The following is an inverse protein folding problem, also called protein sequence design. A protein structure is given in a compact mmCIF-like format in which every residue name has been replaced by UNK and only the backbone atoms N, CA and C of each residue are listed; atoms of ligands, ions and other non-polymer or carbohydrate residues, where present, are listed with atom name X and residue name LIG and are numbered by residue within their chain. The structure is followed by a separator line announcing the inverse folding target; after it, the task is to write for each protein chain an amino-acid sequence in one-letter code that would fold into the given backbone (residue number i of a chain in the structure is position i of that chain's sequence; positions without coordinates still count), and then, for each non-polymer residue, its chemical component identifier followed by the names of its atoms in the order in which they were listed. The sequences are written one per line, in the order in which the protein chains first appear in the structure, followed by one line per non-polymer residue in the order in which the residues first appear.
data_IF_447149333080
#
_entry.id   IF_447149333080
#
_cell.length_a   1.000
_cell.length_b   1.000
_cell.length_c   1.000
_cell.angle_alpha   90.00
_cell.angle_beta   90.00
_cell.angle_gamma   90.00
#
_symmetry.space_group_name_H-M   'P 1'
#
loop_
_entity.id
_entity.type
_entity.pdbx_description
1 polymer ?
#
# COMPACT_ATOMS: atom_id res chain seq x y z
N UNK A 1 38.59 -8.23 -62.40
CA UNK A 1 38.53 -8.19 -60.45
C UNK A 1 38.64 -7.16 -60.22
N UNK A 2 38.26 -5.95 -60.52
CA UNK A 2 37.59 -4.50 -59.83
C UNK A 2 36.69 -4.52 -59.59
N UNK A 3 35.36 -4.77 -60.34
CA UNK A 3 34.02 -4.55 -60.15
C UNK A 3 33.60 -5.18 -58.68
N UNK A 4 34.12 -6.51 -58.24
CA UNK A 4 33.79 -7.41 -57.64
C UNK A 4 34.89 -6.80 -55.70
N UNK A 5 35.71 -6.19 -56.33
CA UNK A 5 36.21 -5.68 -54.87
C UNK A 5 35.69 -3.97 -55.01
N UNK A 6 35.24 -3.43 -55.99
CA UNK A 6 34.92 -2.19 -55.80
C UNK A 6 33.30 -2.39 -54.93
N UNK A 7 32.35 -3.15 -55.08
CA UNK A 7 30.71 -3.62 -54.33
C UNK A 7 31.51 -4.32 -53.10
N UNK A 8 32.39 -4.81 -52.96
CA UNK A 8 32.53 -5.47 -51.70
C UNK A 8 33.27 -4.12 -50.07
N UNK A 9 34.49 -3.67 -51.22
CA UNK A 9 34.78 -2.33 -50.43
C UNK A 9 33.51 -0.98 -50.14
N UNK A 10 32.67 -0.85 -50.89
CA UNK A 10 31.10 -0.03 -50.46
C UNK A 10 30.43 -0.94 -49.60
N UNK A 11 30.21 -2.14 -49.74
CA UNK A 11 29.50 -2.69 -48.41
C UNK A 11 30.56 -2.89 -47.75
N UNK A 12 31.22 -2.85 -47.22
CA UNK A 12 32.10 -2.59 -45.94
C UNK A 12 31.80 -1.15 -45.42
N UNK A 13 32.19 -0.11 -46.50
CA UNK A 13 31.85 1.07 -46.30
C UNK A 13 30.08 1.38 -45.84
N UNK A 14 30.01 1.26 -45.79
CA UNK A 14 28.21 1.09 -46.10
C UNK A 14 27.81 0.19 -43.94
N UNK A 15 28.86 -0.61 -44.04
CA UNK A 15 28.11 -1.71 -42.77
C UNK A 15 29.00 -0.85 -41.69
N UNK A 16 30.41 -0.23 -42.10
CA UNK A 16 30.97 1.10 -40.94
C UNK A 16 30.28 2.07 -40.87
N UNK A 17 29.47 2.82 -41.26
CA UNK A 17 28.77 3.84 -41.65
C UNK A 17 27.51 3.45 -40.88
N UNK A 18 27.25 2.50 -40.57
CA UNK A 18 26.23 1.99 -39.96
C UNK A 18 26.34 1.79 -38.10
N UNK A 19 27.79 0.99 -38.20
CA UNK A 19 27.87 0.60 -36.92
C UNK A 19 28.19 1.87 -36.38
N UNK A 20 28.81 2.65 -36.76
CA UNK A 20 29.29 4.33 -36.42
C UNK A 20 28.28 4.59 -35.82
N UNK A 21 26.81 4.86 -37.06
CA UNK A 21 25.61 5.48 -36.46
C UNK A 21 24.91 5.06 -35.44
N UNK A 22 25.08 3.66 -35.20
CA UNK A 22 24.08 2.75 -34.07
C UNK A 22 25.26 3.27 -33.01
N UNK A 23 26.07 3.26 -32.85
CA UNK A 23 27.06 3.39 -31.87
C UNK A 23 26.77 4.79 -31.44
N UNK A 24 26.49 5.89 -32.01
CA UNK A 24 26.18 7.08 -31.43
C UNK A 24 24.94 7.30 -31.16
N UNK A 25 24.61 6.30 -31.34
CA UNK A 25 22.65 6.65 -30.47
C UNK A 25 22.47 5.11 -29.69
N UNK A 26 23.57 4.55 -29.61
CA UNK A 26 23.62 3.99 -28.37
C UNK A 26 24.25 5.01 -26.94
N UNK A 27 25.20 5.96 -27.35
CA UNK A 27 26.10 6.73 -26.72
C UNK A 27 24.81 7.99 -26.19
N UNK A 28 24.19 8.10 -26.84
CA UNK A 28 23.01 9.34 -27.04
C UNK A 28 22.02 8.94 -25.82
N UNK A 29 21.47 7.65 -26.11
CA UNK A 29 20.36 7.02 -25.33
C UNK A 29 20.71 7.02 -24.02
N UNK A 30 22.85 6.43 -23.64
CA UNK A 30 22.96 6.31 -22.55
C UNK A 30 22.91 7.86 -21.65
N UNK A 31 23.66 8.97 -22.62
CA UNK A 31 23.48 10.44 -22.23
C UNK A 31 22.04 10.87 -21.62
N UNK A 32 21.11 10.72 -22.24
CA UNK A 32 19.59 10.76 -22.04
C UNK A 32 19.23 9.70 -20.77
N UNK A 33 19.40 9.12 -20.69
CA UNK A 33 19.11 8.01 -19.52
C UNK A 33 19.98 8.72 -18.46
N UNK A 34 21.24 9.12 -17.94
CA UNK A 34 21.98 9.72 -17.31
C UNK A 34 21.37 11.02 -16.68
N UNK A 35 21.20 11.92 -17.27
CA UNK A 35 20.33 13.20 -17.51
C UNK A 35 18.89 12.71 -16.81
N UNK A 36 18.43 11.84 -17.15
CA UNK A 36 17.19 11.83 -16.75
C UNK A 36 17.30 11.25 -14.79
N UNK A 37 18.49 10.50 -14.68
CA UNK A 37 18.49 9.99 -13.48
C UNK A 37 19.11 11.11 -12.62
N UNK A 38 19.97 12.45 -12.82
CA UNK A 38 20.38 13.42 -12.67
C UNK A 38 19.19 14.23 -12.27
N UNK A 39 18.43 14.99 -13.04
CA UNK A 39 16.94 15.45 -12.82
C UNK A 39 16.02 14.59 -11.65
N UNK A 40 15.63 13.40 -12.07
CA UNK A 40 15.03 12.71 -10.80
C UNK A 40 15.85 12.80 -9.21
N UNK A 41 17.74 12.79 -9.03
CA UNK A 41 17.86 13.20 -8.01
C UNK A 41 17.92 14.40 -7.50
N UNK A 42 18.32 15.49 -8.32
CA UNK A 42 17.88 17.13 -8.39
C UNK A 42 16.15 16.86 -7.87
N UNK A 43 15.26 16.84 -8.10
CA UNK A 43 13.75 16.71 -7.52
C UNK A 43 13.90 16.82 -6.24
N UNK A 44 14.77 15.42 -5.79
CA UNK A 44 14.22 14.75 -4.56
C UNK A 44 15.47 15.33 -3.66
N UNK A 45 16.44 16.37 -4.05
CA UNK A 45 17.31 16.82 -3.55
C UNK A 45 16.64 18.62 -2.68
N UNK A 46 15.61 18.68 -3.47
CA UNK A 46 14.69 19.82 -4.08
C UNK A 46 15.45 21.16 -4.73
N UNK A 47 16.86 21.07 -5.26
CA UNK A 47 17.53 21.62 -6.07
C UNK A 47 17.30 22.65 -7.11
N UNK A 48 16.13 22.32 -7.73
CA UNK A 48 14.94 22.68 -8.60
C UNK A 48 13.62 22.78 -8.08
N UNK A 49 13.01 23.91 -8.24
CA UNK A 49 11.39 24.34 -7.80
C UNK A 49 10.58 23.61 -9.37
N UNK A 50 9.43 23.08 -9.07
CA UNK A 50 8.64 22.53 -9.86
C UNK A 50 8.27 23.48 -11.16
N UNK A 51 8.21 24.56 -10.92
CA UNK A 51 8.02 25.97 -12.02
C UNK A 51 9.02 25.72 -12.80
N UNK A 52 10.18 25.71 -12.26
CA UNK A 52 11.75 25.22 -13.03
C UNK A 52 11.55 24.25 -14.03
N UNK A 53 10.82 23.59 -13.42
CA UNK A 53 10.88 21.98 -13.83
C UNK A 53 10.10 21.70 -15.44
N UNK A 54 8.38 22.49 -14.86
CA UNK A 54 7.32 22.69 -15.57
C UNK A 54 7.88 23.56 -17.25
N UNK A 55 9.07 24.55 -16.77
CA UNK A 55 9.44 25.48 -17.95
C UNK A 55 10.54 24.68 -18.45
N UNK A 56 11.38 24.17 -17.82
CA UNK A 56 12.48 22.77 -18.61
C UNK A 56 11.73 21.96 -20.08
N UNK A 57 10.61 21.35 -18.74
CA UNK A 57 10.22 20.47 -20.34
C UNK A 57 9.09 20.60 -21.41
N UNK A 58 8.64 21.93 -21.16
CA UNK A 58 8.16 22.85 -21.90
C UNK A 58 8.86 23.28 -23.34
N UNK A 59 10.36 24.04 -22.53
CA UNK A 59 11.32 24.02 -23.78
C UNK A 59 11.37 22.81 -24.76
N UNK A 60 12.13 21.68 -23.76
CA UNK A 60 12.25 20.47 -24.26
C UNK A 60 11.30 20.16 -25.26
N UNK A 61 9.82 19.92 -24.93
CA UNK A 61 8.59 19.53 -26.54
C UNK A 61 8.80 20.54 -27.07
N UNK A 62 8.92 21.99 -26.98
CA UNK A 62 8.67 22.89 -27.93
C UNK A 62 9.46 22.61 -29.04
N UNK A 63 11.06 22.56 -29.01
CA UNK A 63 12.24 21.85 -29.48
C UNK A 63 11.53 21.00 -30.48
N UNK A 64 11.31 19.53 -30.15
CA UNK A 64 10.39 18.90 -30.95
C UNK A 64 9.34 19.01 -31.82
N UNK A 65 8.43 19.91 -31.17
CA UNK A 65 7.25 20.38 -31.95
C UNK A 65 7.56 21.04 -32.84
N UNK A 66 8.55 22.34 -32.95
CA UNK A 66 9.00 22.94 -34.14
C UNK A 66 9.18 22.21 -35.85
N UNK A 67 9.91 21.30 -35.45
CA UNK A 67 10.11 20.32 -36.55
C UNK A 67 9.38 19.82 -37.40
N UNK A 68 8.18 19.31 -37.10
CA UNK A 68 6.79 19.89 -37.87
C UNK A 68 6.27 20.71 -38.43
N UNK A 69 5.95 22.07 -37.48
CA UNK A 69 5.66 22.93 -37.88
C UNK A 69 6.19 23.61 -38.94
N UNK A 70 8.07 23.51 -39.24
CA UNK A 70 8.88 24.14 -39.70
C UNK A 70 8.37 23.36 -41.54
N UNK A 71 8.49 21.51 -41.27
CA UNK A 71 8.15 21.29 -42.05
C UNK A 71 7.21 21.35 -42.91
N UNK A 72 5.77 21.87 -42.02
CA UNK A 72 4.35 21.84 -42.89
C UNK A 72 4.36 23.43 -43.91
N UNK A 73 5.40 24.19 -42.96
CA UNK A 73 5.76 25.68 -43.48
C UNK A 73 6.61 25.76 -44.50
N UNK A 74 7.24 25.42 -44.36
CA UNK A 74 8.84 24.89 -45.68
C UNK A 74 8.75 23.97 -46.74
N UNK A 75 7.99 23.16 -47.21
CA UNK A 75 7.55 22.30 -47.81
C UNK A 75 7.41 22.89 -49.17
N UNK A 76 7.38 22.06 -50.57
CA UNK A 76 7.76 22.57 -51.79
C UNK A 76 6.26 22.61 -52.02
N UNK A 77 4.92 22.23 -51.21
CA UNK A 77 3.41 23.32 -51.55
C UNK A 77 3.44 23.33 -50.04
N UNK A 78 3.48 24.71 -49.58
CA UNK A 78 3.28 24.96 -48.19
C UNK A 78 2.12 25.26 -47.64
N UNK A 79 1.88 24.72 -46.62
CA UNK A 79 0.37 23.84 -45.88
C UNK A 79 0.61 25.06 -44.44
N UNK A 80 0.70 26.59 -44.88
CA UNK A 80 0.37 27.58 -43.85
C UNK A 80 -1.14 27.53 -42.73
N UNK A 81 -2.06 27.15 -42.85
CA UNK A 81 -3.34 27.17 -42.06
C UNK A 81 -2.36 25.71 -41.48
N UNK A 82 -2.48 24.68 -41.83
CA UNK A 82 -2.00 23.47 -40.91
C UNK A 82 -0.81 23.40 -40.05
N UNK A 83 -0.10 24.65 -40.43
CA UNK A 83 1.35 24.93 -39.75
C UNK A 83 0.59 25.54 -38.50
N UNK A 84 -0.40 26.50 -38.78
CA UNK A 84 -0.95 27.24 -37.08
C UNK A 84 -1.69 26.46 -36.78
N UNK A 85 -2.93 26.04 -36.94
CA UNK A 85 -3.06 24.93 -36.39
C UNK A 85 -2.39 23.64 -35.51
N UNK A 86 -1.70 23.16 -36.37
CA UNK A 86 -0.08 22.07 -35.57
C UNK A 86 0.18 23.03 -34.61
N UNK A 87 0.34 24.06 -34.55
CA UNK A 87 1.54 25.34 -33.70
C UNK A 87 0.45 25.15 -32.80
N UNK A 88 -0.87 25.90 -32.87
CA UNK A 88 -1.69 25.35 -31.62
C UNK A 88 -2.38 24.77 -30.80
N UNK A 89 -2.27 23.46 -31.40
CA UNK A 89 -2.54 22.37 -30.69
C UNK A 89 -1.08 21.45 -30.18
N UNK A 90 -0.44 22.17 -30.29
CA UNK A 90 1.33 21.68 -29.74
C UNK A 90 1.54 22.90 -28.55
N UNK A 91 1.16 23.75 -28.78
CA UNK A 91 1.26 24.99 -27.67
C UNK A 91 -0.12 23.93 -26.60
N UNK A 92 -1.46 23.72 -26.31
CA UNK A 92 -1.89 23.10 -25.78
C UNK A 92 -1.49 21.74 -25.09
N UNK A 93 -0.75 20.59 -26.07
CA UNK A 93 -0.22 19.72 -25.41
C UNK A 93 0.60 19.21 -25.11
N UNK A 94 1.71 20.65 -25.15
CA UNK A 94 2.76 20.85 -24.28
C UNK A 94 2.60 21.40 -22.74
N UNK A 95 1.44 22.18 -22.66
CA UNK A 95 1.23 22.70 -21.00
C UNK A 95 0.64 21.36 -20.27
N UNK A 96 -0.20 20.71 -20.90
CA UNK A 96 -0.70 19.48 -20.44
C UNK A 96 -0.18 18.68 -20.15
N UNK A 97 1.33 18.57 -20.72
CA UNK A 97 2.14 17.71 -20.79
C UNK A 97 3.17 17.63 -19.74
N UNK A 98 3.24 18.84 -19.33
CA UNK A 98 4.48 19.54 -18.68
C UNK A 98 3.67 19.64 -16.82
N UNK A 99 2.15 20.21 -16.96
CA UNK A 99 1.11 19.75 -15.81
C UNK A 99 1.23 18.69 -15.34
N UNK A 100 0.79 17.55 -16.33
CA UNK A 100 1.08 16.08 -16.09
C UNK A 100 2.50 15.87 -15.65
N UNK A 101 4.10 16.21 -15.98
CA UNK A 101 5.03 15.55 -15.68
C UNK A 101 5.37 16.44 -14.08
N UNK A 102 4.93 17.64 -13.84
CA UNK A 102 4.93 18.23 -12.39
C UNK A 102 4.00 17.35 -11.69
N UNK A 103 3.20 17.19 -11.69
CA UNK A 103 1.64 16.29 -10.85
C UNK A 103 2.72 14.52 -10.45
N UNK A 104 3.02 14.01 -11.67
CA UNK A 104 4.11 12.81 -11.52
C UNK A 104 4.86 12.99 -10.08
N UNK A 105 5.57 14.28 -10.64
CA UNK A 105 6.89 14.49 -9.81
C UNK A 105 6.58 14.82 -8.57
N UNK A 106 5.61 15.55 -8.29
CA UNK A 106 4.88 16.25 -7.29
C UNK A 106 4.25 14.66 -5.81
N UNK A 107 3.66 13.62 -6.55
CA UNK A 107 2.97 12.43 -6.20
C UNK A 107 4.19 11.55 -5.50
N UNK A 108 5.69 11.71 -6.59
CA UNK A 108 6.62 10.58 -6.47
C UNK A 108 7.46 11.58 -5.29
N UNK A 109 7.45 12.95 -4.93
CA UNK A 109 8.13 13.41 -3.86
C UNK A 109 7.09 13.29 -2.77
N UNK A 110 6.04 13.24 -2.79
CA UNK A 110 5.02 13.00 -1.13
C UNK A 110 5.00 11.41 -1.19
N UNK A 111 4.78 10.59 -1.93
CA UNK A 111 5.37 9.54 -1.63
C UNK A 111 6.83 9.03 -0.94
N UNK A 112 7.98 10.00 -1.31
CA UNK A 112 9.19 9.63 -0.90
C UNK A 112 8.72 10.49 0.40
N UNK A 113 8.25 11.50 0.96
CA UNK A 113 8.08 12.40 2.36
C UNK A 113 7.23 11.64 2.90
N UNK A 114 6.08 11.08 2.69
CA UNK A 114 5.35 10.15 3.40
C UNK A 114 4.89 8.91 2.55
N UNK A 115 5.78 7.79 3.03
CA UNK A 115 5.63 6.52 2.64
C UNK A 115 4.55 5.68 3.31
N UNK A 116 3.77 6.53 4.01
CA UNK A 116 1.85 6.04 3.73
C UNK A 116 1.27 6.21 2.98
N UNK A 117 1.20 7.40 2.25
CA UNK A 117 0.62 7.48 0.98
C UNK A 117 0.50 6.09 0.16
N UNK A 118 1.72 5.51 -0.24
CA UNK A 118 1.87 4.37 -0.65
C UNK A 118 1.07 3.46 -0.42
N UNK A 119 1.03 3.03 0.78
CA UNK A 119 -0.15 1.90 1.69
C UNK A 119 -1.43 2.20 1.07
N UNK A 120 -1.88 3.77 1.38
CA UNK A 120 -2.92 4.10 0.97
C UNK A 120 -3.28 3.84 -0.86
N UNK A 121 -1.98 4.24 -1.09
CA UNK A 121 -2.68 4.42 -3.19
C UNK A 121 -2.60 2.90 -3.66
N UNK A 122 -2.10 1.75 -2.57
CA UNK A 122 -2.54 0.51 -3.12
C UNK A 122 -4.34 -0.12 -2.57
N UNK A 123 -4.61 0.78 -1.44
CA UNK A 123 -5.63 0.75 -1.21
C UNK A 123 -6.58 1.24 -1.73
N UNK A 124 -6.58 2.08 -2.66
CA UNK A 124 -7.70 3.00 -3.58
C UNK A 124 -7.25 2.08 -5.14
N UNK A 125 -6.38 1.53 -5.30
CA UNK A 125 -5.91 0.83 -6.05
C UNK A 125 -6.71 -0.42 -7.15
N UNK A 126 -7.04 -0.87 -5.83
CA UNK A 126 -7.96 -2.15 -5.90
C UNK A 126 -9.43 -1.75 -5.95
N UNK A 127 -9.93 -0.85 -5.65
CA UNK A 127 -11.54 -0.34 -5.53
C UNK A 127 -12.11 -0.75 -7.26
N UNK A 128 -12.48 -2.09 -7.39
CA UNK A 128 -13.18 -2.16 -9.18
C UNK A 128 -14.38 -1.40 -9.48
N UNK A 129 -14.04 -0.82 -10.87
CA UNK A 129 -15.52 -0.06 -11.48
C UNK A 129 -16.74 -0.28 -10.51
N UNK A 130 -17.23 -1.72 -10.26
CA UNK A 130 -18.28 -1.86 -9.41
C UNK A 130 -18.12 -1.04 -8.18
N UNK A 131 -17.18 -0.79 -7.46
CA UNK A 131 -17.30 -0.58 -5.90
C UNK A 131 -17.25 0.97 -6.16
N UNK A 132 -16.55 1.76 -7.54
CA UNK A 132 -16.90 3.17 -7.62
C UNK A 132 -18.75 3.34 -8.14
N UNK A 133 -18.94 2.41 -8.69
CA UNK A 133 -20.39 2.62 -9.25
C UNK A 133 -21.62 2.47 -7.81
N UNK A 134 -20.75 1.74 -6.75
CA UNK A 134 -21.47 1.51 -5.58
C UNK A 134 -21.86 2.60 -4.71
N UNK A 135 -20.51 3.22 -4.28
CA UNK A 135 -20.34 4.50 -3.62
C UNK A 135 -20.93 5.59 -4.21
N UNK A 136 -21.43 5.77 -5.93
CA UNK A 136 -22.02 6.91 -6.31
C UNK A 136 -23.75 7.24 -5.98
N UNK A 137 -24.28 6.26 -5.32
CA UNK A 137 -25.78 6.16 -5.37
C UNK A 137 -26.06 6.70 -3.78
N UNK A 138 -25.10 6.58 -2.58
CA UNK A 138 -25.57 6.94 -1.66
C UNK A 138 -24.95 8.41 -1.19
N UNK A 139 -26.26 9.17 -0.40
CA UNK A 139 -25.81 10.56 0.83
C UNK A 139 -24.58 10.30 1.01
N UNK A 140 -24.14 11.67 1.40
CA UNK A 140 -22.99 11.81 2.52
C UNK A 140 -22.94 10.94 3.70
N UNK A 141 -24.83 11.02 4.31
CA UNK A 141 -24.53 10.89 5.64
C UNK A 141 -24.74 9.09 5.57
N UNK A 142 -25.54 8.53 4.62
CA UNK A 142 -25.81 7.44 4.56
C UNK A 142 -24.33 6.56 4.43
N UNK A 143 -22.85 7.63 3.69
CA UNK A 143 -21.17 7.28 2.99
C UNK A 143 -21.06 6.93 4.55
N UNK A 144 -21.07 7.68 5.54
CA UNK A 144 -20.77 7.41 7.00
C UNK A 144 -20.63 6.05 7.46
N UNK A 145 -21.47 5.25 7.51
CA UNK A 145 -21.50 3.60 7.64
C UNK A 145 -20.85 3.39 6.53
N UNK A 146 -19.70 2.31 7.69
CA UNK A 146 -18.74 1.54 7.01
C UNK A 146 -19.19 0.17 6.11
N UNK A 147 -20.50 -0.19 6.11
CA UNK A 147 -20.86 -1.16 5.70
C UNK A 147 -21.68 -0.74 4.21
N UNK A 148 -22.22 0.46 4.06
CA UNK A 148 -22.14 0.44 2.39
C UNK A 148 -21.21 0.83 1.30
N UNK A 149 -19.87 0.58 1.70
CA UNK A 149 -18.45 -0.25 1.11
C UNK A 149 -19.00 -1.64 0.75
N UNK A 150 -19.50 -2.23 1.57
CA UNK A 150 -20.04 -3.87 0.81
C UNK A 150 -21.26 -4.15 0.77
N UNK A 151 -22.46 -2.93 0.43
CA UNK A 151 -23.62 -3.14 0.17
C UNK A 151 -24.08 -2.10 -1.11
N UNK A 152 -25.26 -2.76 -1.32
CA UNK A 152 -26.30 -2.63 -2.56
C UNK A 152 -27.19 -1.35 -1.80
N UNK A 153 -27.01 -0.15 -2.28
CA UNK A 153 -28.41 1.02 -1.69
C UNK A 153 -29.71 0.20 -1.33
N UNK A 154 -30.32 -0.28 -1.95
CA UNK A 154 -31.03 -1.54 -1.83
C UNK A 154 -31.15 -2.26 -0.68
N UNK A 155 -30.08 -3.14 -0.54
CA UNK A 155 -29.69 -4.23 0.55
C UNK A 155 -29.31 -3.32 2.06
N UNK A 156 -28.96 -1.80 1.94
CA UNK A 156 -28.65 -0.49 2.94
C UNK A 156 -30.19 -0.40 3.22
N UNK A 157 -30.69 0.03 2.88
CA UNK A 157 -32.34 0.31 2.48
C UNK A 157 -33.49 -0.55 3.12
N UNK A 158 -33.21 -1.60 2.60
CA UNK A 158 -34.49 -2.35 2.85
C UNK A 158 -34.06 -3.86 4.28
N UNK A 159 -32.80 -3.81 4.21
CA UNK A 159 -32.38 -5.37 5.33
C UNK A 159 -32.24 -4.47 6.56
N UNK A 160 -33.01 -5.10 7.48
CA UNK A 160 -32.84 -4.99 9.39
C UNK A 160 -31.39 -4.74 9.64
N UNK A 161 -31.07 -4.15 10.50
CA UNK A 161 -29.74 -3.90 11.10
C UNK A 161 -28.65 -4.94 11.37
N UNK A 162 -28.97 -5.69 11.71
CA UNK A 162 -28.42 -7.02 12.40
C UNK A 162 -27.87 -8.12 11.45
N UNK A 163 -28.96 -7.95 9.85
CA UNK A 163 -28.87 -8.91 8.84
C UNK A 163 -27.80 -7.86 7.36
N UNK A 164 -28.07 -6.99 7.72
CA UNK A 164 -27.54 -5.76 6.66
C UNK A 164 -25.56 -5.51 7.23
N UNK A 165 -25.40 -6.17 8.75
CA UNK A 165 -24.06 -5.91 9.61
C UNK A 165 -23.61 -6.89 9.31
N UNK A 166 -24.16 -8.16 8.89
CA UNK A 166 -23.84 -9.83 9.00
C UNK A 166 -23.40 -9.58 7.58
N UNK A 167 -24.23 -9.16 6.72
CA UNK A 167 -24.25 -9.73 5.14
C UNK A 167 -22.90 -8.99 5.05
N UNK A 168 -22.74 -7.41 5.22
CA UNK A 168 -21.57 -6.73 5.04
C UNK A 168 -20.09 -7.42 5.41
N UNK A 169 -20.14 -8.15 6.61
CA UNK A 169 -19.28 -9.14 7.21
C UNK A 169 -18.77 -10.32 6.14
N UNK A 170 -19.78 -10.83 6.12
CA UNK A 170 -19.44 -12.06 5.07
C UNK A 170 -19.12 -11.56 3.53
N UNK A 171 -19.30 -10.71 3.47
CA UNK A 171 -18.38 -9.65 1.86
C UNK A 171 -17.08 -9.30 2.00
N UNK A 172 -17.31 -8.43 3.02
CA UNK A 172 -15.75 -8.42 3.37
C UNK A 172 -14.99 -9.46 3.57
N UNK A 173 -15.02 -10.77 4.09
CA UNK A 173 -14.17 -12.01 3.30
C UNK A 173 -13.72 -12.33 2.60
N UNK A 174 -14.80 -12.41 1.68
CA UNK A 174 -15.06 -12.63 0.31
C UNK A 174 -14.67 -11.62 -0.59
N UNK A 175 -14.50 -10.66 -0.34
CA UNK A 175 -13.96 -9.58 -0.99
C UNK A 175 -12.41 -9.95 -1.71
N UNK A 176 -11.75 -9.50 -2.43
CA UNK A 176 -9.96 -10.01 -2.54
C UNK A 176 -9.54 -8.50 -1.54
N UNK A 177 -8.44 -8.71 -1.33
CA UNK A 177 -7.68 -7.99 -0.28
C UNK A 177 -6.43 -7.92 -0.63
N UNK A 178 -5.97 -6.11 -0.63
CA UNK A 178 -4.47 -5.98 -0.81
C UNK A 178 -3.56 -6.77 -0.08
N UNK A 179 -2.44 -6.82 -0.34
CA UNK A 179 -1.13 -7.88 0.59
C UNK A 179 -0.79 -7.13 1.67
N UNK A 180 -1.44 -5.38 1.78
CA UNK A 180 -1.38 -4.72 2.87
C UNK A 180 -2.63 -5.28 4.14
N UNK A 181 -3.64 -5.22 3.29
CA UNK A 181 -4.72 -6.15 4.13
C UNK A 181 -4.58 -6.99 4.81
N UNK A 182 -4.14 -8.14 3.86
CA UNK A 182 -3.66 -9.66 4.01
C UNK A 182 -2.87 -9.66 5.51
N UNK A 183 -1.90 -8.51 5.31
CA UNK A 183 -0.78 -7.95 6.12
C UNK A 183 -1.52 -8.12 7.66
N UNK A 184 -1.98 -7.22 7.36
CA UNK A 184 -2.70 -6.72 8.61
C UNK A 184 -4.11 -7.58 9.34
N UNK A 185 -4.54 -7.87 8.69
CA UNK A 185 -5.58 -9.12 9.19
C UNK A 185 -5.14 -10.07 10.19
N UNK A 186 -3.54 -10.68 9.41
CA UNK A 186 -3.01 -11.49 10.12
C UNK A 186 -2.68 -10.94 11.62
N UNK A 187 -1.83 -10.03 11.85
CA UNK A 187 -1.79 -8.89 13.12
C UNK A 187 -3.05 -9.27 14.11
N UNK A 188 -4.10 -8.46 13.55
CA UNK A 188 -5.06 -8.97 13.81
C UNK A 188 -5.59 -10.12 14.62
N UNK A 189 -5.65 -11.06 13.74
CA UNK A 189 -5.47 -12.50 14.11
C UNK A 189 -4.39 -13.21 15.33
N UNK A 190 -3.43 -12.94 14.95
CA UNK A 190 -2.24 -12.91 16.28
C UNK A 190 -2.31 -12.57 17.64
N UNK A 191 -3.00 -10.70 17.23
CA UNK A 191 -3.53 -10.62 18.91
C UNK A 191 -4.74 -11.10 19.14
N UNK A 192 -5.42 -11.34 18.54
CA UNK A 192 -6.74 -11.68 19.20
C UNK A 192 -6.69 -13.06 19.62
N UNK A 193 -5.33 -14.12 19.34
CA UNK A 193 -5.12 -15.01 20.42
C UNK A 193 -4.69 -14.58 21.29
N UNK A 194 -3.68 -13.62 21.32
CA UNK A 194 -3.08 -13.37 22.82
C UNK A 194 -4.02 -12.73 23.53
N UNK A 195 -4.93 -11.49 23.12
CA UNK A 195 -6.04 -11.51 23.87
C UNK A 195 -6.81 -12.64 24.70
N UNK A 196 -7.42 -13.58 23.71
CA UNK A 196 -7.89 -14.53 24.30
C UNK A 196 -7.64 -15.41 25.06
N UNK A 197 -5.78 -15.43 25.38
CA UNK A 197 -5.48 -15.69 26.54
C UNK A 197 -5.05 -14.64 27.35
N UNK A 198 -6.39 -13.48 27.80
CA UNK A 198 -5.95 -12.75 28.43
C UNK A 198 -4.35 -11.58 28.66
N UNK A 199 -3.83 -11.14 27.72
CA UNK A 199 -2.60 -10.43 27.85
C UNK A 199 -3.27 -8.94 26.90
N UNK A 200 -2.68 -8.40 27.43
CA UNK A 200 -3.00 -6.73 26.81
C UNK A 200 -2.59 -6.66 25.47
N UNK A 201 -2.60 -6.27 24.25
CA UNK A 201 -2.27 -6.22 23.52
C UNK A 201 -2.07 -5.01 22.66
N UNK A 202 -1.00 -4.78 22.22
CA UNK A 202 -0.91 -3.15 21.32
C UNK A 202 -0.76 -3.53 20.27
N UNK A 203 -1.26 -3.10 19.04
CA UNK A 203 -1.07 -3.57 17.74
C UNK A 203 -0.14 -2.61 16.74
N UNK A 204 1.03 -2.62 17.60
CA UNK A 204 2.30 -1.45 16.82
C UNK A 204 2.13 -1.34 15.48
N UNK A 205 2.29 -2.70 14.31
CA UNK A 205 2.51 -2.52 13.28
C UNK A 205 1.55 -1.74 12.33
N UNK A 206 -0.06 -2.03 12.56
CA UNK A 206 -0.93 -1.11 12.17
C UNK A 206 -1.50 0.78 12.49
N UNK A 207 -0.37 1.04 13.68
CA UNK A 207 -0.67 2.49 13.98
C UNK A 207 0.70 2.61 13.76
N UNK A 208 1.78 2.43 13.52
CA UNK A 208 3.38 2.84 13.54
C UNK A 208 3.80 2.55 11.96
N UNK A 209 3.38 1.48 11.17
CA UNK A 209 3.46 1.55 10.07
C UNK A 209 5.07 0.64 9.72
N UNK A 210 5.89 1.60 8.84
CA UNK A 210 7.26 1.69 9.08
C UNK A 210 8.15 2.07 10.53
N UNK A 211 7.86 3.00 10.86
CA UNK A 211 8.18 3.07 12.37
C UNK A 211 8.44 2.47 13.41
N UNK A 212 7.47 1.21 13.10
CA UNK A 212 7.12 -0.11 14.16
C UNK A 212 8.76 -0.66 14.87
N UNK A 213 10.03 -0.62 13.57
CA UNK A 213 10.66 -1.29 13.82
C UNK A 213 10.48 -2.86 13.79
N UNK A 214 9.63 -3.24 13.26
CA UNK A 214 9.19 -4.52 13.12
C UNK A 214 8.29 -5.48 14.44
N UNK A 215 8.21 -4.70 14.90
CA UNK A 215 7.56 -5.20 16.19
C UNK A 215 5.85 -5.03 16.46
N UNK A 216 5.76 -6.00 15.35
CA UNK A 216 3.90 -5.52 14.63
C UNK A 216 3.22 -5.66 16.06
N UNK A 217 3.55 -6.61 17.02
CA UNK A 217 2.78 -7.00 18.41
C UNK A 217 3.24 -6.91 19.53
N UNK A 218 2.68 -6.47 20.90
CA UNK A 218 3.43 -6.14 22.01
C UNK A 218 1.77 -6.43 22.53
N UNK A 219 2.24 -7.76 23.40
CA UNK A 219 1.38 -8.42 24.17
C UNK A 219 1.99 -8.45 25.80
N UNK A 220 0.87 -7.88 26.72
CA UNK A 220 1.53 -7.59 27.59
C UNK A 220 0.71 -8.26 29.16
N UNK A 221 1.39 -9.52 30.02
CA UNK A 221 0.62 -10.02 30.91
C UNK A 221 1.23 -10.36 32.05
N UNK A 222 1.54 -9.65 32.95
CA UNK A 222 1.86 -9.36 34.59
C UNK A 222 3.52 -8.58 34.28
N UNK A 223 4.55 -9.32 34.70
CA UNK A 223 5.43 -9.38 34.10
C UNK A 223 6.67 -9.70 33.25
N UNK A 224 5.62 -10.43 32.07
CA UNK A 224 6.02 -10.85 31.16
C UNK A 224 5.30 -10.01 30.06
N UNK A 225 6.44 -9.42 28.74
CA UNK A 225 6.11 -8.88 27.60
C UNK A 225 6.21 -9.78 26.10
N UNK A 226 5.47 -10.21 25.58
CA UNK A 226 5.89 -10.87 24.38
C UNK A 226 5.85 -9.96 22.84
N UNK A 227 7.15 -9.58 22.36
CA UNK A 227 6.92 -8.87 21.14
C UNK A 227 6.96 -9.72 20.21
N UNK A 228 6.10 -9.46 19.27
CA UNK A 228 5.99 -10.67 18.08
C UNK A 228 6.05 -9.73 16.55
N UNK A 229 6.73 -10.69 15.67
CA UNK A 229 6.49 -10.03 14.58
C UNK A 229 6.21 -11.21 13.61
N UNK A 230 4.96 -11.20 12.79
CA UNK A 230 3.92 -11.03 12.06
C UNK A 230 4.52 -11.19 10.39
N UNK A 231 4.78 -12.37 9.65
CA UNK A 231 5.00 -11.95 7.90
C UNK A 231 3.89 -13.25 7.39
N UNK A 232 2.69 -12.84 7.19
CA UNK A 232 2.21 -13.67 6.05
C UNK A 232 2.63 -13.22 4.64
N UNK A 233 3.43 -14.33 3.99
CA UNK A 233 3.84 -14.30 3.09
C UNK A 233 3.22 -15.42 2.30
N UNK A 234 3.81 -15.62 1.10
CA UNK A 234 2.90 -17.01 0.54
C UNK A 234 3.69 -17.76 0.69
N UNK A 235 3.26 -18.86 0.79
CA UNK A 235 3.76 -20.74 0.70
C UNK A 235 4.98 -20.82 0.09
N UNK A 236 5.63 -20.25 -1.09
CA UNK A 236 6.65 -20.86 -1.85
C UNK A 236 8.02 -19.73 -1.44
N UNK A 237 8.05 -18.87 -0.47
CA UNK A 237 9.01 -17.88 -0.36
C UNK A 237 9.35 -18.60 1.24
N UNK A 238 10.67 -18.40 0.66
CA UNK A 238 11.51 -18.60 2.00
C UNK A 238 12.17 -17.55 3.06
N UNK A 239 11.88 -17.46 4.23
CA UNK A 239 12.12 -16.13 5.44
C UNK A 239 13.92 -16.86 5.24
N UNK A 240 14.74 -15.64 5.20
CA UNK A 240 15.87 -15.82 5.63
C UNK A 240 16.15 -14.84 7.01
N UNK A 241 17.79 -15.14 7.16
CA UNK A 241 18.37 -14.89 8.35
C UNK A 241 18.34 -12.69 8.73
N UNK A 242 18.34 -12.32 7.81
CA UNK A 242 18.06 -10.78 7.87
C UNK A 242 17.07 -10.30 8.33
N UNK A 243 15.68 -11.22 8.64
CA UNK A 243 14.76 -10.87 9.02
C UNK A 243 14.79 -11.27 10.56
N UNK A 244 15.40 -12.04 11.09
CA UNK A 244 15.93 -12.25 12.32
C UNK A 244 16.41 -11.84 13.22
N UNK A 245 17.84 -11.27 12.76
CA UNK A 245 18.73 -10.07 12.95
C UNK A 245 17.79 -8.82 12.91
N UNK A 246 17.23 -8.18 11.81
CA UNK A 246 16.58 -7.10 12.30
C UNK A 246 15.39 -7.50 13.55
N UNK A 247 14.93 -8.26 13.66
CA UNK A 247 13.86 -8.60 14.66
C UNK A 247 14.43 -8.83 15.63
N UNK A 248 15.53 -9.39 16.12
CA UNK A 248 16.21 -9.42 17.23
C UNK A 248 16.94 -8.31 17.67
N UNK A 249 17.80 -7.19 16.83
CA UNK A 249 17.90 -6.09 17.19
C UNK A 249 16.72 -5.04 17.80
N UNK A 250 15.46 -5.05 17.07
CA UNK A 250 14.39 -4.14 17.91
C UNK A 250 14.16 -4.74 19.10
N UNK A 251 13.85 -6.10 19.32
CA UNK A 251 13.62 -6.80 20.10
C UNK A 251 14.76 -6.43 21.45
N UNK A 252 16.15 -6.48 20.87
CA UNK A 252 17.05 -5.95 21.52
C UNK A 252 16.86 -4.76 22.33
N UNK A 253 16.64 -3.86 22.09
CA UNK A 253 16.45 -2.04 21.51
C UNK A 253 15.22 -2.17 22.92
N UNK A 254 14.21 -2.93 22.63
CA UNK A 254 12.98 -3.11 23.46
C UNK A 254 13.04 -3.49 24.83
N UNK A 255 14.04 -4.67 24.72
CA UNK A 255 14.22 -5.04 26.36
C UNK A 255 14.82 -4.22 27.03
N UNK A 256 16.45 -3.47 26.62
CA UNK A 256 16.75 -2.62 27.04
C UNK A 256 16.00 -1.42 27.75
N UNK A 257 15.27 -0.72 26.98
CA UNK A 257 14.00 0.19 27.14
C UNK A 257 13.11 -0.35 28.33
N UNK A 258 13.48 -1.53 28.81
CA UNK A 258 12.12 -2.06 29.36
C UNK A 258 12.87 -2.91 30.68
N UNK A 259 13.72 -1.99 31.96
CA UNK A 259 14.65 -2.78 32.67
C UNK A 259 13.16 -3.57 33.45
N UNK A 260 13.64 -4.75 34.37
CA UNK A 260 12.97 -5.86 35.26
C UNK A 260 11.49 -6.12 34.16
N UNK A 261 11.13 -6.31 33.33
CA UNK A 261 10.35 -6.94 32.62
C UNK A 261 10.67 -8.27 31.99
N UNK A 262 10.13 -9.28 31.77
CA UNK A 262 10.84 -10.49 30.83
C UNK A 262 10.67 -10.35 29.79
N UNK A 263 10.99 -9.73 28.67
CA UNK A 263 10.39 -9.68 27.43
C UNK A 263 11.02 -11.34 26.58
N UNK A 264 9.83 -11.75 25.95
CA UNK A 264 10.00 -12.62 25.11
C UNK A 264 9.72 -12.09 23.55
N UNK A 265 10.69 -12.66 22.32
CA UNK A 265 10.46 -12.92 21.14
C UNK A 265 10.09 -13.94 20.67
N UNK A 266 9.14 -13.66 19.23
CA UNK A 266 8.23 -14.72 18.82
C UNK A 266 8.18 -14.20 17.59
N UNK A 267 8.50 -14.84 16.65
CA UNK A 267 8.74 -14.51 15.09
C UNK A 267 7.68 -15.53 14.52
N UNK A 268 6.24 -15.35 14.24
CA UNK A 268 5.29 -15.72 13.31
C UNK A 268 4.98 -15.39 11.81
N UNK A 269 4.95 -16.72 11.38
CA UNK A 269 4.72 -16.54 9.96
C UNK A 269 4.04 -17.64 8.93
N UNK A 270 3.54 -17.54 8.31
CA UNK A 270 2.67 -18.24 7.60
C UNK A 270 3.71 -19.58 6.63
N UNK A 271 4.51 -19.09 5.94
CA UNK A 271 5.83 -19.79 5.70
C UNK A 271 6.71 -20.31 6.27
N UNK A 272 7.58 -20.95 5.81
CA UNK A 272 9.06 -21.24 6.52
C UNK A 272 10.62 -20.64 6.54
N UNK A 273 11.45 -20.48 7.79
CA UNK A 273 12.21 -19.99 7.67
C UNK A 273 13.59 -20.80 7.32
N UNK A 274 14.66 -20.33 6.30
CA UNK A 274 15.87 -21.09 6.34
C UNK A 274 16.40 -21.81 7.49
N UNK A 275 17.14 -22.68 7.59
CA UNK A 275 17.67 -23.68 8.29
C UNK A 275 18.71 -22.92 8.56
N UNK A 276 19.58 -21.59 8.14
CA UNK A 276 20.48 -20.91 9.12
C UNK A 276 19.83 -19.89 9.94
N UNK A 277 18.42 -19.50 9.40
CA UNK A 277 17.50 -18.41 10.07
C UNK A 277 17.12 -19.37 11.12
N UNK A 278 16.93 -20.40 10.98
CA UNK A 278 15.97 -21.45 12.64
C UNK A 278 17.31 -21.68 13.32
N UNK A 279 18.46 -22.06 12.60
CA UNK A 279 19.59 -21.72 13.48
C UNK A 279 20.02 -20.55 14.67
N UNK A 280 19.65 -19.56 13.54
CA UNK A 280 19.87 -18.63 14.30
C UNK A 280 18.82 -17.63 15.69
N UNK A 281 17.59 -18.37 15.03
CA UNK A 281 16.49 -17.86 16.20
C UNK A 281 16.64 -18.51 17.36
N UNK A 282 17.56 -19.91 17.34
CA UNK A 282 17.03 -20.41 18.63
C UNK A 282 18.35 -19.98 18.94
N UNK A 283 19.81 -19.91 18.69
CA UNK A 283 20.36 -19.17 19.51
C UNK A 283 20.22 -17.24 20.28
N UNK A 284 19.41 -16.46 19.32
CA UNK A 284 18.96 -15.47 19.99
C UNK A 284 17.64 -15.69 20.49
N UNK A 285 17.66 -17.01 21.15
CA UNK A 285 16.02 -17.05 21.84
C UNK A 285 14.83 -16.22 20.91
N UNK A 286 14.61 -16.72 20.04
CA UNK A 286 13.70 -16.21 19.39
C UNK A 286 12.45 -17.35 19.10
N UNK A 287 11.27 -17.48 19.52
CA UNK A 287 10.07 -18.32 19.31
C UNK A 287 10.07 -18.29 18.12
N UNK A 288 9.95 -19.42 16.80
CA UNK A 288 9.33 -19.33 16.20
C UNK A 288 8.01 -19.94 15.64
N UNK A 289 6.74 -19.67 14.94
CA UNK A 289 5.93 -20.30 14.62
C UNK A 289 5.88 -20.24 12.93
N UNK A 290 6.81 -21.18 12.68
CA UNK A 290 5.85 -21.90 11.54
C UNK A 290 5.06 -22.08 10.76
N UNK A 291 4.50 -21.83 9.70
CA UNK A 291 3.76 -22.78 8.66
C UNK A 291 1.99 -22.57 9.52
N UNK A 292 1.99 -20.95 10.22
CA UNK A 292 1.18 -20.33 11.37
C UNK A 292 0.20 -19.69 10.74
N UNK A 293 -0.46 -20.43 10.22
CA UNK A 293 -1.83 -19.66 8.87
C UNK A 293 -2.87 -19.25 9.97
N UNK A 294 -3.55 -18.22 9.19
CA UNK A 294 -4.28 -17.63 9.84
C UNK A 294 -5.80 -18.30 9.59
N UNK A 295 -6.52 -18.26 10.87
CA UNK A 295 -8.13 -19.14 10.81
C UNK A 295 -8.83 -17.75 10.13
N UNK A 296 -9.63 -17.88 9.06
CA UNK A 296 -10.16 -17.48 8.60
C UNK A 296 -11.61 -17.10 8.98
N UNK A 297 -12.27 -18.29 9.90
CA UNK A 297 -13.32 -18.11 10.31
C UNK A 297 -13.53 -17.90 12.23
N UNK A 298 -12.10 -17.26 12.71
CA UNK A 298 -12.03 -16.78 13.80
C UNK A 298 -13.15 -15.89 14.33
N UNK A 299 -13.18 -15.67 15.46
CA UNK A 299 -14.06 -14.88 16.20
C UNK A 299 -13.46 -13.16 16.16
N UNK A 300 -14.04 -12.39 15.08
CA UNK A 300 -13.24 -11.09 14.41
C UNK A 300 -14.16 -10.03 14.82
N UNK A 301 -15.27 -10.36 15.43
CA UNK A 301 -15.98 -9.23 15.92
C UNK A 301 -15.55 -8.79 17.65
N UNK A 302 -15.04 -7.42 17.92
CA UNK A 302 -14.63 -7.24 19.03
C UNK A 302 -15.85 -6.42 19.86
N UNK A 303 -16.55 -7.18 20.92
CA UNK A 303 -17.41 -6.86 21.82
C UNK A 303 -16.81 -6.12 22.95
N UNK A 304 -16.88 -4.79 22.87
CA UNK A 304 -16.14 -4.09 24.25
C UNK A 304 -17.10 -3.23 25.20
N UNK A 305 -16.91 -2.73 26.11
CA UNK A 305 -17.65 -2.49 27.42
C UNK A 305 -17.34 -0.93 27.67
N UNK A 306 -17.85 0.03 27.27
CA UNK A 306 -17.49 1.66 27.42
C UNK A 306 -17.35 1.83 28.66
N UNK A 307 -15.90 2.24 28.91
CA UNK A 307 -15.71 2.67 30.45
C UNK A 307 -16.05 4.05 30.90
N UNK A 308 -16.78 4.65 30.04
CA UNK A 308 -17.51 6.15 30.18
C UNK A 308 -18.97 5.38 31.17
N UNK A 309 -20.12 4.62 30.14
CA UNK A 309 -21.30 4.94 30.25
C UNK A 309 -21.38 3.94 30.32
N UNK A 310 -20.90 2.09 30.15
CA UNK A 310 -20.76 0.52 30.53
C UNK A 310 -21.93 0.05 29.14
N UNK A 311 -22.03 1.09 28.23
CA UNK A 311 -22.53 1.11 26.63
C UNK A 311 -22.16 -0.49 26.37
N UNK A 312 -22.66 -1.39 25.89
CA UNK A 312 -22.33 -2.52 24.94
C UNK A 312 -21.97 -2.05 23.87
N UNK A 313 -20.80 -1.95 23.02
CA UNK A 313 -20.47 -2.37 21.78
C UNK A 313 -20.10 -3.47 20.97
N UNK A 314 -20.02 -3.35 20.08
CA UNK A 314 -19.24 -4.30 18.89
C UNK A 314 -18.71 -3.55 17.56
N UNK A 315 -17.33 -3.58 17.66
CA UNK A 315 -17.35 -3.31 16.09
C UNK A 315 -16.81 -4.36 15.21
N UNK A 316 -17.10 -4.51 14.12
CA UNK A 316 -16.82 -5.07 12.98
C UNK A 316 -15.33 -4.95 12.31
N UNK A 317 -14.41 -5.59 11.95
CA UNK A 317 -13.05 -5.48 11.18
C UNK A 317 -13.10 -4.41 10.48
N UNK A 318 -14.05 -3.63 9.75
CA UNK A 318 -13.97 -2.43 8.93
C UNK A 318 -14.62 -1.16 9.81
N UNK A 319 -15.16 -1.54 10.82
CA UNK A 319 -15.42 -0.12 11.78
C UNK A 319 -14.14 0.35 12.19
N UNK A 320 -14.33 1.94 12.04
CA UNK A 320 -13.32 3.06 11.98
C UNK A 320 -12.27 2.81 13.61
N UNK A 321 -12.87 2.30 14.73
CA UNK A 321 -12.65 1.89 15.96
C UNK A 321 -12.35 0.76 16.23
N UNK A 322 -11.95 -0.22 15.41
CA UNK A 322 -11.96 -1.71 15.41
C UNK A 322 -10.58 -1.84 15.46
N UNK A 323 -9.23 -1.40 15.21
CA UNK A 323 -7.78 -1.47 15.92
C UNK A 323 -7.58 -1.15 17.09
N UNK A 324 -8.25 0.08 17.30
CA UNK A 324 -8.40 0.80 18.44
C UNK A 324 -8.79 0.04 20.21
N UNK A 325 -10.48 -0.25 19.73
CA UNK A 325 -11.04 -1.12 20.29
C UNK A 325 -10.06 -2.34 21.47
N UNK A 326 -9.78 -2.76 21.97
CA UNK A 326 -9.29 -3.72 23.11
C UNK A 326 -10.21 -4.47 23.98
N UNK A 327 -10.55 -5.63 23.81
CA UNK A 327 -10.96 -6.79 24.31
C UNK A 327 -10.35 -7.52 25.87
N UNK A 328 -10.83 -7.20 26.57
CA UNK A 328 -10.47 -7.50 28.16
C UNK A 328 -11.76 -8.79 28.99
N UNK A 329 -11.57 -10.10 28.13
CA UNK A 329 -12.15 -10.76 29.11
C UNK A 329 -12.58 -10.59 30.52
N UNK A 330 -11.68 -10.63 31.17
CA UNK A 330 -12.12 -9.83 32.68
C UNK A 330 -13.51 -9.36 32.88
N UNK A 331 -13.65 -8.60 32.14
CA UNK A 331 -14.54 -7.80 32.24
C UNK A 331 -16.07 -8.24 31.55
N UNK A 332 -16.37 -9.45 31.40
CA UNK A 332 -17.56 -9.40 30.19
C UNK A 332 -17.39 -9.02 28.52
N UNK A 333 -16.21 -8.43 27.96
CA UNK A 333 -15.71 -7.80 26.60
C UNK A 333 -15.00 -9.60 26.14
N UNK A 334 -15.78 -10.04 24.61
CA UNK A 334 -15.72 -10.51 24.16
C UNK A 334 -15.36 -10.84 22.49
N UNK A 335 -14.61 -11.63 21.99
CA UNK A 335 -15.27 -12.00 20.57
C UNK A 335 -15.86 -12.69 20.49
N UNK A 336 -17.10 -12.29 19.02
CA UNK A 336 -18.36 -12.68 18.20
C UNK A 336 -17.57 -13.02 17.37
N UNK A 337 -18.78 -14.34 17.01
CA UNK A 337 -17.83 -14.80 15.48
C UNK A 337 -18.93 -14.37 14.52
N UNK A 338 -19.99 -13.89 14.77
CA UNK A 338 -21.34 -13.28 13.90
C UNK A 338 -22.06 -12.31 14.66
N UNK A 339 -22.54 -11.58 14.07
CA UNK A 339 -22.95 -10.48 14.57
C UNK A 339 -24.57 -10.84 15.56
N UNK A 340 -25.10 -11.88 14.82
CA UNK A 340 -25.72 -12.63 16.00
C UNK A 340 -25.16 -12.75 17.34
N UNK A 341 -24.42 -13.69 17.53
CA UNK A 341 -23.81 -13.65 18.95
C UNK A 341 -23.48 -12.58 19.77
N UNK A 342 -23.26 -11.23 19.07
CA UNK A 342 -22.97 -10.24 19.54
C UNK A 342 -24.50 -9.83 20.41
N UNK A 343 -25.40 -9.74 19.29
CA UNK A 343 -26.67 -8.91 19.78
C UNK A 343 -27.16 -9.54 20.89
N UNK A 344 -27.31 -11.02 20.80
CA UNK A 344 -27.74 -11.91 21.63
C UNK A 344 -27.06 -11.32 22.75
N UNK A 345 -26.19 -11.19 23.30
CA UNK A 345 -25.56 -10.59 24.23
C UNK A 345 -25.80 -9.27 24.91
N UNK A 346 -25.93 -8.80 24.40
CA UNK A 346 -26.41 -7.38 24.38
C UNK A 346 -26.20 -6.08 23.53
N UNK A 347 -24.78 -6.60 22.64
CA UNK A 347 -23.88 -5.35 22.35
C UNK A 347 -24.96 -5.29 21.01
N UNK A 348 -24.42 -3.60 20.74
CA UNK A 348 -24.81 -2.87 19.31
C UNK A 348 -23.98 -2.65 18.53
N UNK A 349 -24.18 -2.57 17.45
CA UNK A 349 -22.83 -1.90 16.42
C UNK A 349 -22.37 -0.42 17.30
N UNK A 350 -21.29 -0.18 16.82
CA UNK A 350 -20.38 1.00 17.71
C UNK A 350 -21.06 2.23 16.25
N UNK A 351 -21.66 1.91 15.14
CA UNK A 351 -22.00 2.91 14.37
C UNK A 351 -23.60 3.47 14.70
N UNK A 352 -23.93 4.60 14.94
CA UNK A 352 -24.95 5.10 15.62
C UNK A 352 -25.47 5.76 14.16
N UNK A 353 -26.86 5.02 13.78
CA UNK A 353 -27.15 5.72 12.66
C UNK A 353 -27.83 7.14 12.95
N UNK A 354 -27.87 8.43 13.50
CA UNK A 354 -28.61 9.04 13.41
C UNK A 354 -29.76 9.46 12.43
N UNK A 355 -30.72 8.69 12.30
CA UNK A 355 -32.17 8.97 11.93
C UNK A 355 -32.34 10.89 11.88
N UNK A 356 -32.59 11.55 11.11
CA UNK A 356 -32.93 12.94 11.10
C UNK A 356 -34.34 13.41 11.90
N UNK A 357 -33.86 14.12 13.13
CA UNK A 357 -34.96 14.78 14.19
C UNK A 357 -36.24 14.93 13.83
#
# INVERSE_FOLDING_TARGET
MGYYEDITADMQKTVQDWLSVRDEVIKTARHFEKQKKDINQLVKERQIGFPTLAKAFEEYLEVQDQNIVDFLKYKKTPAIQSSKLVSELNKKRRQALAEKKVLEYLVAYYESVAPFLLDLKEEVQDITDEDRRMLAEYTPEEREDEVTSYLTKEEYRKLPTGEKNQLALDRYWKRPKSKWHVGKMYERYVGYLYESKGYQVEYVGIFKGLEDLGRDIIAKKDNMIIVVQCKNWSKFRTIYEKHIFQFFGTVFQFRDSNPGKEVKAVFATTTELSDLARRFAKELKIELKENFKMDKEYACIKCNISRVNGEKIYHLPFDQQYDTAKITPKTGEFYARNVAEAEVKGFRRAYKWRAEK
#
